data_IF_583530184853
#
_entry.id   IF_583530184853
#
_cell.length_a   1.000
_cell.length_b   1.000
_cell.length_c   1.000
_cell.angle_alpha   90.00
_cell.angle_beta   90.00
_cell.angle_gamma   90.00
#
_symmetry.space_group_name_H-M   'P 1'
#
loop_
_entity.id
_entity.type
_entity.pdbx_description
1 polymer ?
#
# COMPACT_ATOMS: atom_id res chain seq x y z
N UNK A 1 -10.80 14.74 9.76
CA UNK A 1 -11.90 13.00 10.33
C UNK A 1 -10.70 12.44 10.91
N UNK A 2 -11.31 11.92 12.19
CA UNK A 2 -10.63 11.58 13.64
C UNK A 2 -10.38 9.88 13.55
N UNK A 3 -9.61 8.93 12.63
CA UNK A 3 -9.39 8.08 12.09
C UNK A 3 -9.24 7.00 13.06
N UNK A 4 -10.81 6.93 14.08
CA UNK A 4 -10.32 6.04 14.87
C UNK A 4 -10.11 4.61 14.64
N UNK A 5 -10.25 3.90 13.82
CA UNK A 5 -10.47 2.69 13.05
C UNK A 5 -10.21 2.20 11.62
N UNK A 6 -9.55 1.31 11.18
CA UNK A 6 -9.81 1.47 9.22
C UNK A 6 -10.31 -0.50 9.22
N UNK A 7 -11.41 -0.78 8.69
CA UNK A 7 -11.47 -2.34 7.68
C UNK A 7 -10.84 -2.69 6.77
N UNK A 8 -10.50 -3.55 6.77
CA UNK A 8 -9.23 -3.81 5.29
C UNK A 8 -10.41 -5.04 4.84
N UNK A 9 -10.67 -4.98 3.46
CA UNK A 9 -11.34 -6.11 2.56
C UNK A 9 -10.09 -6.23 1.65
N UNK A 10 -9.59 -8.05 1.93
CA UNK A 10 -8.48 -7.91 0.73
C UNK A 10 -8.98 -8.96 -0.19
N UNK A 11 -9.08 -8.50 -1.70
CA UNK A 11 -9.57 -9.65 -2.67
C UNK A 11 -8.70 -9.96 -3.36
N UNK A 12 -8.34 -11.38 -3.89
CA UNK A 12 -7.25 -11.73 -4.61
C UNK A 12 -6.95 -11.16 -6.05
N UNK A 13 -6.31 -10.69 -6.99
CA UNK A 13 -6.38 -10.60 -8.19
C UNK A 13 -6.19 -11.77 -9.13
N UNK A 14 -5.59 -11.63 -10.54
CA UNK A 14 -5.15 -12.00 -11.57
C UNK A 14 -3.52 -12.42 -11.36
N UNK A 15 -3.40 -10.99 -11.00
CA UNK A 15 -1.88 -10.94 -10.74
C UNK A 15 -1.50 -11.73 -9.69
N UNK A 16 -0.31 -12.71 -9.36
CA UNK A 16 0.48 -13.85 -8.26
C UNK A 16 0.93 -12.17 -7.53
N UNK A 17 0.66 -13.07 -6.28
CA UNK A 17 0.95 -12.26 -5.13
C UNK A 17 0.12 -10.57 -5.00
N UNK A 18 -0.69 -10.59 -5.64
CA UNK A 18 -1.38 -9.16 -5.73
C UNK A 18 -2.75 -9.09 -5.21
N UNK A 19 -3.25 -8.69 -4.34
CA UNK A 19 -4.50 -8.17 -3.78
C UNK A 19 -5.20 -6.40 -3.99
N UNK A 20 -6.21 -6.36 -4.21
CA UNK A 20 -6.95 -5.49 -4.07
C UNK A 20 -7.88 -5.23 -2.50
N UNK A 21 -7.00 -3.82 -2.14
CA UNK A 21 -7.86 -3.43 -0.54
C UNK A 21 -8.85 -2.85 -0.95
N UNK A 22 -10.05 -2.75 -0.37
CA UNK A 22 -11.05 -1.51 -0.14
C UNK A 22 -10.89 -0.96 1.53
N UNK A 23 -10.54 0.03 1.78
CA UNK A 23 -10.55 0.43 3.41
C UNK A 23 -11.77 1.47 3.42
N UNK A 24 -12.13 1.02 4.66
CA UNK A 24 -13.36 1.66 4.91
C UNK A 24 -13.35 1.72 6.83
N UNK A 25 -14.03 2.93 6.90
CA UNK A 25 -13.80 3.51 8.56
C UNK A 25 -15.26 2.53 9.22
N UNK A 26 -15.05 3.09 10.56
CA UNK A 26 -16.04 2.62 11.51
C UNK A 26 -17.86 2.88 11.15
N UNK A 27 -17.95 3.85 10.36
CA UNK A 27 -18.90 4.06 9.60
C UNK A 27 -19.48 3.27 8.15
N UNK A 28 -18.55 2.72 8.23
CA UNK A 28 -18.83 1.93 6.72
C UNK A 28 -18.38 3.05 5.70
N UNK A 29 -17.88 3.78 6.13
CA UNK A 29 -17.85 4.84 4.81
C UNK A 29 -15.90 4.50 4.30
N UNK A 30 -16.48 5.02 2.79
CA UNK A 30 -14.78 4.93 1.89
C UNK A 30 -14.03 5.52 1.84
N UNK A 31 -12.87 5.17 2.59
CA UNK A 31 -11.82 6.04 2.71
C UNK A 31 -10.73 5.51 1.76
N UNK A 32 -10.40 4.99 0.93
CA UNK A 32 -9.11 4.44 0.34
C UNK A 32 -9.60 3.06 -0.42
N UNK A 33 -8.92 3.08 -1.26
CA UNK A 33 -8.33 1.48 -2.71
C UNK A 33 -7.25 1.18 -2.56
N UNK A 34 -6.91 0.27 -2.25
CA UNK A 34 -5.07 0.23 -2.60
C UNK A 34 -4.73 -1.24 -3.39
N UNK A 35 -3.34 -1.04 -3.74
CA UNK A 35 -3.23 -2.82 -4.10
C UNK A 35 -2.26 -2.91 -3.00
N UNK A 36 -1.93 -4.21 -2.91
CA UNK A 36 -1.26 -4.90 -1.67
C UNK A 36 -0.66 -5.67 -2.35
N UNK A 37 1.14 -5.91 -2.70
CA UNK A 37 1.66 -6.77 -3.34
C UNK A 37 2.54 -7.47 -2.27
N UNK A 38 2.84 -8.95 -2.23
CA UNK A 38 3.52 -9.35 -1.25
C UNK A 38 4.47 -9.81 -1.64
N UNK A 39 5.59 -8.91 -1.62
CA UNK A 39 7.60 -9.14 -2.03
C UNK A 39 7.67 -10.37 -1.13
N UNK A 40 7.82 -11.51 -2.07
CA UNK A 40 8.62 -12.63 -1.16
C UNK A 40 9.97 -12.69 -1.42
N UNK A 41 11.21 -13.15 -0.68
CA UNK A 41 11.93 -13.34 -1.42
C UNK A 41 12.58 -14.51 -2.17
N UNK A 42 12.89 -14.71 -2.85
CA UNK A 42 13.14 -16.15 -3.79
C UNK A 42 14.07 -16.96 -3.24
N UNK A 43 13.97 -18.47 -4.20
CA UNK A 43 15.02 -19.29 -3.17
C UNK A 43 16.22 -19.33 -3.87
N UNK A 44 17.19 -19.74 -2.92
CA UNK A 44 18.74 -19.55 -3.08
C UNK A 44 19.30 -19.90 -4.38
N UNK A 45 18.45 -21.56 -4.74
CA UNK A 45 19.07 -22.20 -5.99
C UNK A 45 18.71 -21.64 -7.32
N UNK A 46 18.15 -20.21 -7.37
CA UNK A 46 17.54 -19.40 -8.62
C UNK A 46 18.34 -18.16 -8.56
N UNK A 47 19.11 -17.91 -8.03
CA UNK A 47 20.02 -16.35 -7.70
C UNK A 47 21.61 -17.07 -8.15
N UNK A 48 22.04 -16.07 -7.92
CA UNK A 48 23.62 -16.26 -8.32
C UNK A 48 23.96 -15.94 -6.73
N UNK A 49 25.58 -16.46 -6.11
CA UNK A 49 25.80 -16.74 -5.26
C UNK A 49 26.36 -15.66 -4.18
N UNK A 50 25.94 -13.97 -4.92
CA UNK A 50 26.34 -13.03 -4.59
C UNK A 50 25.04 -12.43 -4.55
N UNK A 51 24.16 -12.98 -5.15
CA UNK A 51 23.00 -12.37 -4.48
C UNK A 51 22.36 -11.98 -2.99
N UNK A 52 21.90 -10.45 -2.65
CA UNK A 52 21.75 -9.50 -1.69
C UNK A 52 20.92 -10.57 -0.89
N UNK A 53 20.94 -10.70 0.61
CA UNK A 53 19.85 -11.05 1.36
C UNK A 53 18.71 -10.19 1.64
N UNK A 54 17.82 -10.25 1.41
CA UNK A 54 16.63 -9.85 1.49
C UNK A 54 15.01 -10.15 2.25
N UNK A 55 14.75 -9.15 3.24
CA UNK A 55 13.24 -9.64 3.98
C UNK A 55 11.90 -9.37 3.03
N UNK A 56 11.15 -10.25 3.48
CA UNK A 56 9.72 -10.37 2.79
C UNK A 56 9.24 -8.82 3.29
N UNK A 57 8.59 -8.19 2.02
CA UNK A 57 7.31 -6.99 2.33
C UNK A 57 6.71 -6.77 1.80
N UNK A 58 5.65 -6.17 2.52
CA UNK A 58 4.37 -5.63 1.94
C UNK A 58 4.39 -4.35 0.76
N UNK A 59 4.33 -4.08 -0.12
CA UNK A 59 3.63 -3.05 -0.69
C UNK A 59 2.58 -2.35 -0.72
N UNK A 60 2.16 -1.54 -0.53
CA UNK A 60 0.87 -0.57 -0.16
C UNK A 60 0.42 0.24 -1.30
N UNK A 61 0.32 0.17 -2.10
CA UNK A 61 0.00 1.14 -3.37
C UNK A 61 -1.38 1.88 -3.14
N UNK A 62 -1.23 2.70 -2.60
CA UNK A 62 -2.61 3.52 -2.51
C UNK A 62 -3.29 4.34 -3.72
N UNK A 63 -4.48 3.97 -4.32
CA UNK A 63 -4.32 3.94 -5.68
C UNK A 63 -5.56 5.11 -5.81
N UNK A 64 -6.72 5.34 -4.83
CA UNK A 64 -7.74 6.54 -4.71
C UNK A 64 -8.23 6.53 -3.15
N UNK A 65 -7.77 7.46 -2.93
CA UNK A 65 -8.74 7.77 -1.34
C UNK A 65 -8.69 9.19 -1.26
N UNK A 66 -10.14 9.40 -0.24
CA UNK A 66 -10.48 10.47 0.02
C UNK A 66 -10.04 10.81 1.62
N UNK A 67 -8.11 11.33 1.30
CA UNK A 67 -7.36 11.07 3.10
C UNK A 67 -7.33 13.14 3.08
N UNK A 68 -6.95 13.30 3.82
CA UNK A 68 -6.30 14.67 4.42
C UNK A 68 -5.18 14.53 4.22
N UNK A 69 -4.27 15.33 4.01
CA UNK A 69 -2.58 15.29 4.36
C UNK A 69 -1.71 15.33 5.56
N UNK A 70 -2.93 16.21 6.71
CA UNK A 70 -3.10 15.94 7.76
C UNK A 70 -2.76 14.71 8.86
N UNK A 71 -3.44 13.89 7.91
CA UNK A 71 -3.49 12.68 9.06
C UNK A 71 -3.33 11.18 8.43
N UNK A 72 -2.16 11.91 7.27
CA UNK A 72 -1.58 10.58 5.96
C UNK A 72 -1.22 9.21 7.14
N UNK A 73 -0.11 10.05 8.24
CA UNK A 73 0.71 9.12 9.09
C UNK A 73 -0.22 8.63 9.76
N UNK A 74 -1.42 9.24 10.37
CA UNK A 74 -2.27 8.47 11.13
C UNK A 74 -2.73 6.96 10.04
N UNK A 75 -3.54 7.56 8.85
CA UNK A 75 -3.95 6.36 8.12
C UNK A 75 -2.87 5.21 8.04
N UNK A 76 -1.92 5.88 7.73
CA UNK A 76 -0.91 4.77 7.18
C UNK A 76 -0.11 3.74 8.43
N UNK A 77 -0.41 4.34 9.52
CA UNK A 77 0.15 3.24 10.84
C UNK A 77 -1.44 2.76 10.87
N UNK A 78 -2.85 3.18 10.87
CA UNK A 78 -3.87 1.65 11.22
C UNK A 78 -3.30 1.14 10.49
N UNK A 79 -3.51 1.40 8.95
CA UNK A 79 -3.49 0.16 7.79
C UNK A 79 -2.43 -0.60 8.09
N UNK A 80 -1.38 -0.34 7.81
CA UNK A 80 -0.02 -1.11 7.88
C UNK A 80 -0.48 -2.15 9.17
N UNK A 81 -1.09 -1.50 10.68
CA UNK A 81 -1.94 -2.97 11.10
C UNK A 81 -2.62 -3.78 10.95
N UNK A 82 -3.72 -3.47 10.55
CA UNK A 82 -4.56 -3.83 9.48
C UNK A 82 -4.04 -4.83 8.66
N UNK A 83 -3.29 -4.69 7.25
CA UNK A 83 -2.51 -5.56 6.61
C UNK A 83 -2.08 -6.25 7.14
N UNK A 84 -1.01 -6.41 7.66
CA UNK A 84 -0.31 -7.35 8.76
C UNK A 84 -1.06 -8.29 9.24
N UNK A 85 -2.24 -7.55 9.89
CA UNK A 85 -3.02 -8.70 10.58
C UNK A 85 -3.39 -9.77 9.51
N UNK A 86 -4.05 -9.21 8.51
CA UNK A 86 -4.10 -9.98 7.22
C UNK A 86 -3.93 -11.13 6.83
N UNK A 87 -2.26 -10.85 7.30
CA UNK A 87 -1.12 -11.75 6.79
C UNK A 87 -0.56 -12.07 7.62
N UNK A 88 -1.13 -12.33 8.78
CA UNK A 88 -0.80 -13.07 10.46
C UNK A 88 0.16 -13.19 11.02
N UNK A 89 0.75 -11.47 10.44
CA UNK A 89 1.99 -11.00 10.93
C UNK A 89 3.80 -11.70 10.80
N UNK A 90 3.10 -12.87 9.50
CA UNK A 90 4.44 -12.79 8.89
C UNK A 90 4.76 -12.28 8.30
N UNK A 91 4.70 -11.01 7.94
CA UNK A 91 5.79 -9.95 7.17
C UNK A 91 5.59 -8.55 7.80
N UNK A 92 6.18 -8.07 8.10
CA UNK A 92 6.48 -6.51 9.01
C UNK A 92 6.88 -5.67 8.76
N UNK A 93 7.39 -5.51 7.02
CA UNK A 93 8.02 -4.67 6.73
C UNK A 93 6.75 -4.48 5.85
N UNK A 94 6.01 -3.12 6.22
CA UNK A 94 5.26 -2.44 4.89
C UNK A 94 5.66 -1.07 4.51
N UNK A 95 5.45 -0.85 3.35
CA UNK A 95 5.46 0.20 2.46
C UNK A 95 4.77 0.96 1.93
N UNK A 96 3.91 2.52 2.18
CA UNK A 96 3.50 2.85 1.28
C UNK A 96 3.97 3.84 0.36
N UNK A 97 3.32 3.60 -0.86
CA UNK A 97 3.09 4.21 -2.27
C UNK A 97 2.13 5.37 -2.48
N UNK A 98 2.31 6.29 -3.45
CA UNK A 98 1.02 6.91 -4.07
C UNK A 98 1.08 7.16 -5.13
N UNK A 99 0.18 6.97 -6.21
CA UNK A 99 0.55 7.64 -7.44
C UNK A 99 1.15 9.05 -7.41
N UNK A 100 1.97 8.83 -8.72
CA UNK A 100 2.63 10.60 -8.95
C UNK A 100 1.81 11.48 -9.34
N UNK A 101 1.62 12.46 -8.42
CA UNK A 101 0.81 13.87 -8.23
C UNK A 101 0.76 14.59 -9.95
N UNK A 102 0.02 13.86 -10.53
CA UNK A 102 -0.05 14.32 -12.37
C UNK A 102 -0.15 15.75 -12.39
N UNK A 103 -1.32 16.23 -11.22
CA UNK A 103 -1.59 17.86 -11.33
C UNK A 103 0.04 18.54 -10.75
N UNK A 104 0.81 17.86 -10.18
CA UNK A 104 1.73 18.98 -9.43
C UNK A 104 3.05 18.88 -10.47
N UNK A 105 3.03 17.69 -11.04
CA UNK A 105 4.30 17.72 -11.81
C UNK A 105 4.15 18.63 -13.57
N UNK A 106 2.94 18.54 -13.82
CA UNK A 106 2.39 19.36 -15.35
C UNK A 106 1.92 21.02 -14.66
N UNK A 107 1.87 21.24 -13.19
CA UNK A 107 1.53 22.99 -13.46
C UNK A 107 2.74 23.75 -13.87
N UNK A 108 3.78 23.28 -14.01
CA UNK A 108 5.14 23.87 -14.49
C UNK A 108 5.41 23.45 -15.79
N UNK A 109 5.32 23.83 -17.07
CA UNK A 109 5.87 23.87 -18.08
C UNK A 109 5.77 23.03 -19.76
N UNK A 110 4.17 23.18 -19.47
CA UNK A 110 3.21 22.87 -21.28
C UNK A 110 2.45 23.90 -21.83
N UNK A 111 2.42 25.22 -21.34
CA UNK A 111 1.54 26.12 -22.12
C UNK A 111 2.39 27.48 -22.21
N UNK A 112 3.76 27.67 -22.90
CA UNK A 112 4.78 28.49 -23.73
C UNK A 112 5.53 28.02 -24.84
N UNK A 113 4.63 27.98 -25.86
CA UNK A 113 5.02 27.61 -27.43
C UNK A 113 3.54 27.79 -28.15
#
# INVERSE_FOLDING_TARGET
MEMKNLFVKLMATLWENTYRAVVTDQNDQYVATARVIVNIPLSREVLPDNAPEVDPQLLVLVEDGNLDPNNLIEFETILAAKIREKFNYEIMTVFFYYPSPEDVLNKGTIDQQ
#
